data_IF_017150493351
#
_entry.id   IF_017150493351
#
_cell.length_a   1.000
_cell.length_b   1.000
_cell.length_c   1.000
_cell.angle_alpha   90.00
_cell.angle_beta   90.00
_cell.angle_gamma   90.00
#
_symmetry.space_group_name_H-M   'P 1'
#
loop_
_entity.id
_entity.type
_entity.pdbx_description
1 polymer ?
#
# COMPACT_ATOMS: atom_id res chain seq x y z
N UNK A 1 -51.88 -23.88 0.54
CA UNK A 1 -49.49 -23.89 -0.30
C UNK A 1 -49.27 -22.27 0.60
N UNK A 2 -48.57 -21.92 0.98
CA UNK A 2 -48.15 -20.84 1.51
C UNK A 2 -46.54 -20.81 1.20
N UNK A 3 -46.36 -19.83 -0.03
CA UNK A 3 -45.48 -19.66 -0.78
C UNK A 3 -44.72 -18.35 0.44
N UNK A 4 -43.25 -18.53 0.83
CA UNK A 4 -42.72 -17.54 2.08
C UNK A 4 -41.61 -16.48 0.93
N UNK A 5 -42.12 -15.68 0.71
CA UNK A 5 -41.60 -14.50 0.00
C UNK A 5 -40.40 -14.22 1.19
N UNK A 6 -39.33 -14.33 0.82
CA UNK A 6 -38.32 -13.56 1.31
C UNK A 6 -38.28 -12.17 1.25
N UNK A 7 -37.99 -11.15 2.69
CA UNK A 7 -38.14 -9.90 2.01
C UNK A 7 -37.04 -9.43 1.18
N UNK A 8 -37.61 -8.03 0.37
CA UNK A 8 -36.60 -7.44 -0.39
C UNK A 8 -35.11 -6.98 0.24
N UNK A 9 -34.18 -7.53 0.14
CA UNK A 9 -32.98 -7.18 0.69
C UNK A 9 -32.22 -5.86 -0.11
N UNK A 10 -32.32 -5.02 0.41
CA UNK A 10 -31.87 -3.62 -0.32
C UNK A 10 -30.47 -3.40 0.17
N UNK A 11 -29.72 -3.77 -0.66
CA UNK A 11 -28.37 -3.41 -0.53
C UNK A 11 -28.06 -1.54 -0.64
N UNK A 12 -27.09 -1.13 -0.26
CA UNK A 12 -27.35 0.42 -0.14
C UNK A 12 -26.00 0.18 -1.80
N UNK A 13 -26.54 1.23 -2.56
CA UNK A 13 -25.33 1.61 -3.84
C UNK A 13 -24.62 2.03 -3.37
N UNK A 14 -23.40 1.04 -3.58
CA UNK A 14 -21.59 2.07 -2.89
C UNK A 14 -21.31 3.13 -4.80
N UNK A 15 -21.35 4.22 -4.25
CA UNK A 15 -20.86 5.27 -4.90
C UNK A 15 -19.61 5.06 -5.37
N UNK A 16 -19.44 4.84 -7.17
CA UNK A 16 -18.53 4.64 -7.58
C UNK A 16 -17.67 6.20 -8.21
N UNK A 17 -18.57 7.32 -7.47
CA UNK A 17 -17.96 8.67 -7.98
C UNK A 17 -16.45 8.67 -7.30
N UNK A 18 -15.37 8.85 -8.61
CA UNK A 18 -14.47 8.89 -8.31
C UNK A 18 -14.05 10.48 -7.47
N UNK A 19 -13.20 10.41 -6.10
CA UNK A 19 -12.76 11.73 -5.22
C UNK A 19 -12.08 12.37 -5.74
N UNK A 20 -11.76 13.85 -6.16
CA UNK A 20 -11.09 14.58 -6.46
C UNK A 20 -9.66 13.84 -6.11
N UNK A 21 -8.97 14.42 -7.17
CA UNK A 21 -7.34 13.85 -7.47
C UNK A 21 -6.50 14.54 -6.47
N UNK A 22 -5.74 14.30 -5.53
CA UNK A 22 -5.01 14.36 -4.31
C UNK A 22 -4.34 15.29 -5.47
N UNK A 23 -3.55 17.07 -4.97
CA UNK A 23 -3.11 18.21 -5.63
C UNK A 23 -1.44 17.37 -4.97
N UNK A 24 -0.59 17.58 -6.18
CA UNK A 24 0.73 17.36 -6.30
C UNK A 24 1.24 17.93 -5.29
N UNK A 25 1.90 19.13 -4.84
CA UNK A 25 2.15 19.52 -3.73
C UNK A 25 1.74 19.09 -2.30
N UNK A 26 -0.04 18.35 -2.46
CA UNK A 26 -0.09 17.67 -0.87
C UNK A 26 0.68 16.11 -1.38
N UNK A 27 0.53 15.58 -1.91
CA UNK A 27 1.26 14.29 -2.22
C UNK A 27 2.74 14.11 -2.00
N UNK A 28 3.22 15.53 -2.72
CA UNK A 28 5.09 15.62 -2.00
C UNK A 28 5.08 15.62 -0.52
N UNK A 29 4.37 16.68 0.09
CA UNK A 29 4.08 16.97 1.20
C UNK A 29 4.12 15.63 2.01
N UNK A 30 3.19 15.40 1.89
CA UNK A 30 2.79 13.66 2.57
C UNK A 30 3.66 12.43 2.34
N UNK A 31 4.07 12.41 1.58
CA UNK A 31 5.60 11.38 0.87
C UNK A 31 6.86 11.70 1.89
N UNK A 32 7.36 13.22 2.40
CA UNK A 32 8.34 14.06 3.05
C UNK A 32 7.97 13.37 4.40
N UNK A 33 6.45 13.31 5.01
CA UNK A 33 6.62 13.12 6.00
C UNK A 33 6.15 11.76 6.65
N UNK A 34 5.85 11.44 5.11
CA UNK A 34 5.85 9.50 5.31
C UNK A 34 7.64 9.18 5.85
N UNK A 35 8.31 9.72 4.85
CA UNK A 35 9.83 9.52 4.98
C UNK A 35 10.70 10.21 6.11
N UNK A 36 10.41 11.59 7.19
CA UNK A 36 11.06 11.74 8.05
C UNK A 36 10.76 11.66 9.15
N UNK A 37 9.13 11.57 9.45
CA UNK A 37 8.41 11.67 10.57
C UNK A 37 8.41 9.96 11.27
N UNK A 38 9.45 9.91 12.07
CA UNK A 38 9.75 8.70 12.62
C UNK A 38 8.32 8.52 14.30
N UNK A 39 7.51 9.41 14.04
CA UNK A 39 6.75 8.76 15.19
C UNK A 39 5.50 8.49 14.27
N UNK A 40 5.49 8.01 13.29
CA UNK A 40 4.95 7.02 12.45
C UNK A 40 5.19 5.92 12.66
N UNK A 41 4.23 4.89 12.75
CA UNK A 41 4.39 3.47 13.01
C UNK A 41 5.19 3.00 11.35
N UNK A 42 6.34 2.43 11.68
CA UNK A 42 7.02 1.98 10.24
C UNK A 42 6.03 1.29 8.92
N UNK A 43 5.46 0.27 9.33
CA UNK A 43 4.27 -0.53 8.83
C UNK A 43 3.02 1.21 7.85
N UNK A 44 2.97 2.19 8.78
CA UNK A 44 2.09 2.89 8.26
C UNK A 44 2.85 3.72 7.15
N UNK A 45 4.28 4.15 7.52
CA UNK A 45 4.98 4.50 6.54
C UNK A 45 5.48 3.89 5.24
N UNK A 46 5.68 2.52 5.15
CA UNK A 46 5.78 1.80 4.15
C UNK A 46 4.01 1.83 3.06
N UNK A 47 3.10 1.43 3.98
CA UNK A 47 1.79 1.37 3.28
C UNK A 47 1.68 2.86 3.02
N UNK A 48 1.86 3.75 3.18
CA UNK A 48 1.42 5.52 2.23
C UNK A 48 2.56 5.68 1.48
N UNK A 49 3.61 5.33 1.62
CA UNK A 49 4.35 5.50 0.57
C UNK A 49 4.31 4.60 -0.59
N UNK A 50 3.55 3.29 -0.42
CA UNK A 50 3.22 2.25 -1.46
C UNK A 50 1.94 2.83 -2.34
N UNK A 51 1.02 3.49 -1.65
CA UNK A 51 -0.03 3.94 -2.21
C UNK A 51 0.40 5.97 -3.08
N UNK A 52 0.99 6.47 -2.23
CA UNK A 52 1.47 7.67 -3.06
C UNK A 52 1.95 7.27 -4.21
N UNK A 53 3.38 6.77 -4.35
CA UNK A 53 4.43 6.08 -5.43
C UNK A 53 3.81 5.57 -6.49
N UNK A 54 3.33 4.20 -6.13
CA UNK A 54 2.46 3.24 -6.87
C UNK A 54 1.49 3.20 -7.21
N UNK A 55 0.20 3.84 -6.45
CA UNK A 55 -1.24 4.30 -6.44
C UNK A 55 -1.86 2.85 -5.79
N UNK A 56 -0.90 2.03 -5.27
CA UNK A 56 -1.47 0.67 -4.30
C UNK A 56 -2.61 0.82 -4.03
N UNK A 57 -3.34 0.14 -4.13
CA UNK A 57 -5.14 0.04 -2.94
C UNK A 57 -4.30 -1.29 -2.00
N UNK A 58 -5.13 -0.48 -0.96
CA UNK A 58 -4.73 -1.30 0.13
C UNK A 58 -4.81 -2.94 0.08
N UNK A 59 -5.86 -3.46 -0.34
CA UNK A 59 -6.00 -4.55 -1.23
C UNK A 59 -5.37 -5.52 -1.43
N UNK A 60 -4.25 -4.75 -2.05
CA UNK A 60 -3.33 -5.00 -3.27
C UNK A 60 -1.58 -5.26 -2.36
N UNK A 61 -1.94 -4.16 -1.40
CA UNK A 61 -0.90 -3.83 -0.08
C UNK A 61 -0.87 -5.43 0.87
N UNK A 62 -1.74 -5.58 1.54
CA UNK A 62 -1.83 -6.63 2.17
C UNK A 62 -1.69 -7.73 1.40
N UNK A 63 -1.64 -8.31 0.56
CA UNK A 63 -1.26 -9.27 -0.40
C UNK A 63 -0.16 -9.32 -0.77
N UNK A 64 1.24 -8.45 -0.36
CA UNK A 64 2.32 -8.07 -0.79
C UNK A 64 3.13 -9.59 0.49
N UNK A 65 3.90 -10.15 -0.34
CA UNK A 65 4.50 -11.32 0.44
C UNK A 65 6.15 -10.73 0.86
N UNK A 66 6.97 -11.59 1.60
CA UNK A 66 8.10 -10.88 1.79
C UNK A 66 8.69 -11.09 0.56
N UNK A 67 8.57 -12.29 -0.66
CA UNK A 67 8.88 -12.57 -1.63
C UNK A 67 8.25 -11.77 -2.75
N UNK A 68 7.61 -10.84 -2.59
CA UNK A 68 7.23 -9.79 -3.52
C UNK A 68 8.75 -8.83 -3.57
N UNK A 69 10.05 -8.65 -2.54
CA UNK A 69 10.54 -7.57 -2.63
C UNK A 69 11.86 -8.49 -2.67
N UNK A 70 12.40 -7.99 -4.30
CA UNK A 70 13.15 -8.67 -4.75
C UNK A 70 14.45 -7.65 -4.29
N UNK A 71 15.96 -8.67 -4.20
CA UNK A 71 17.28 -7.74 -4.52
C UNK A 71 18.28 -7.74 -5.61
N UNK A 72 18.78 -6.49 -6.10
CA UNK A 72 18.82 -6.61 -7.53
C UNK A 72 20.41 -5.92 -7.04
N UNK A 73 21.54 -6.55 -6.76
CA UNK A 73 22.91 -5.91 -6.51
C UNK A 73 21.91 -4.80 -5.16
N UNK A 74 22.54 -3.45 -5.45
CA UNK A 74 22.10 -2.16 -4.56
C UNK A 74 20.75 -1.70 -4.60
N UNK A 75 20.16 -2.58 -5.85
CA UNK A 75 18.55 -2.16 -6.15
C UNK A 75 17.54 -2.94 -5.17
N UNK A 76 16.22 -2.20 -4.93
CA UNK A 76 15.36 -3.00 -4.63
C UNK A 76 14.03 -2.58 -5.36
N UNK A 77 13.87 -4.29 -6.16
CA UNK A 77 12.46 -4.61 -6.79
C UNK A 77 11.45 -4.89 -5.78
N UNK A 78 10.15 -4.47 -6.27
CA UNK A 78 8.92 -5.19 -5.82
C UNK A 78 7.83 -5.38 -7.28
N UNK A 79 7.79 -6.54 -6.94
CA UNK A 79 6.72 -7.46 -7.84
C UNK A 79 5.07 -6.91 -8.05
N UNK A 80 5.09 -5.58 -7.92
CA UNK A 80 4.07 -5.21 -8.34
C UNK A 80 3.38 -5.03 -10.30
N UNK A 81 4.24 -5.49 -10.53
CA UNK A 81 3.55 -5.74 -12.27
C UNK A 81 4.97 -7.01 -12.68
N UNK A 82 4.50 -7.06 -13.68
CA UNK A 82 5.57 -7.86 -14.67
C UNK A 82 6.37 -7.03 -15.70
N UNK A 83 7.55 -6.05 -16.01
CA UNK A 83 8.43 -6.66 -15.11
C UNK A 83 8.43 -6.40 -13.57
N UNK A 84 9.12 -6.41 -12.67
CA UNK A 84 9.41 -6.00 -11.08
C UNK A 84 9.38 -4.54 -11.52
N UNK A 85 9.22 -3.70 -10.79
CA UNK A 85 8.82 -2.08 -10.31
C UNK A 85 10.55 -1.76 -9.39
N UNK A 86 11.29 -0.99 -10.06
CA UNK A 86 12.17 -0.35 -9.34
C UNK A 86 11.74 0.60 -7.84
N UNK A 87 11.77 0.16 -6.79
CA UNK A 87 12.01 1.19 -5.26
C UNK A 87 13.00 1.85 -5.59
N UNK A 88 12.40 3.84 -5.59
CA UNK A 88 13.15 4.64 -5.28
C UNK A 88 13.52 4.62 -3.75
N UNK A 89 14.96 5.31 -3.38
CA UNK A 89 15.03 5.80 -2.17
C UNK A 89 14.52 6.62 -1.93
N UNK A 90 14.14 7.21 -1.04
CA UNK A 90 14.31 6.45 0.81
C UNK A 90 13.31 5.06 1.06
N UNK A 91 12.37 4.95 0.02
CA UNK A 91 10.98 3.37 0.67
C UNK A 91 12.34 2.53 0.63
N UNK A 92 12.95 2.30 -0.47
CA UNK A 92 13.96 1.11 0.04
C UNK A 92 14.55 1.12 0.80
N UNK A 93 14.90 1.55 1.53
CA UNK A 93 15.58 1.93 2.88
C UNK A 93 14.35 1.82 4.22
N UNK A 94 13.30 2.13 4.37
CA UNK A 94 12.24 1.91 4.25
C UNK A 94 11.88 0.47 4.75
N UNK A 95 11.44 -0.06 3.30
CA UNK A 95 11.47 -1.36 2.93
C UNK A 95 12.23 -2.72 3.78
N UNK A 96 14.03 -2.38 3.87
CA UNK A 96 14.55 -3.20 4.13
C UNK A 96 14.51 -2.99 5.89
N UNK A 97 14.14 -1.95 6.66
CA UNK A 97 14.29 -1.66 7.65
C UNK A 97 12.92 -2.54 8.14
N UNK A 98 11.86 -2.20 7.47
CA UNK A 98 10.80 -3.32 7.65
C UNK A 98 10.61 -4.83 7.37
N UNK A 99 11.63 -5.42 6.87
CA UNK A 99 11.73 -6.58 6.43
C UNK A 99 12.26 -6.91 8.09
N UNK A 100 13.58 -6.38 8.14
CA UNK A 100 14.56 -6.61 9.57
C UNK A 100 13.40 -6.70 11.29
N UNK A 101 12.60 -5.62 11.06
CA UNK A 101 11.77 -6.20 12.38
C UNK A 101 10.81 -6.73 12.48
N UNK A 102 10.42 -6.98 11.50
CA UNK A 102 9.63 -8.17 11.29
C UNK A 102 10.43 -10.11 11.51
N UNK A 103 11.51 -10.38 10.78
CA UNK A 103 12.12 -10.92 11.51
C UNK A 103 12.69 -11.03 13.11
N UNK A 104 12.66 -10.19 13.21
CA UNK A 104 12.81 -9.60 14.97
C UNK A 104 11.51 -10.72 15.64
N UNK A 105 10.49 -10.60 15.15
CA UNK A 105 9.14 -11.42 15.71
C UNK A 105 8.94 -12.28 15.51
N UNK A 106 10.25 -13.30 15.20
CA UNK A 106 10.15 -14.94 15.24
C UNK A 106 10.96 -15.60 16.13
#
# INVERSE_FOLDING_TARGET
MKTGRMPALTIPVRSTRNPAPMGQHHRLAALRRLFTDETLPLRSRVAGSLILLYAQPVSRIVRLTIDDVLHDGDHTLLRLGEPPTPVPEPLAGLLRAYLTDRDNMT
#
